data_IF_444718369111
#
_entry.id   IF_444718369111
#
_cell.length_a   1.000
_cell.length_b   1.000
_cell.length_c   1.000
_cell.angle_alpha   90.00
_cell.angle_beta   90.00
_cell.angle_gamma   90.00
#
_symmetry.space_group_name_H-M   'P 1'
#
loop_
_entity.id
_entity.type
_entity.pdbx_description
1 polymer ?
#
# COMPACT_ATOMS: atom_id res chain seq x y z
N UNK A 1 21.01 -10.33 1.21
CA UNK A 1 19.64 -10.75 1.38
C UNK A 1 18.74 -8.96 1.28
N UNK A 2 17.99 -9.40 0.31
CA UNK A 2 17.83 -7.93 -0.60
C UNK A 2 16.25 -7.99 -0.37
N UNK A 3 15.76 -7.10 0.94
CA UNK A 3 14.48 -6.99 1.26
C UNK A 3 14.08 -5.82 0.14
N UNK A 4 12.77 -5.97 -0.09
CA UNK A 4 12.01 -5.13 -1.03
C UNK A 4 11.93 -3.91 -0.56
N UNK A 5 12.41 -2.75 -1.21
CA UNK A 5 12.53 -1.52 -0.34
C UNK A 5 10.81 -0.62 -0.16
N UNK A 6 10.02 -1.54 -0.96
CA UNK A 6 8.60 -1.04 -0.90
C UNK A 6 7.78 -2.10 0.28
N UNK A 7 8.80 -2.79 0.63
CA UNK A 7 7.21 -3.58 1.57
C UNK A 7 7.53 -3.51 3.01
N UNK A 8 6.55 -3.17 3.63
CA UNK A 8 6.25 -2.98 5.00
C UNK A 8 6.47 -3.94 5.92
N UNK A 9 7.82 -3.81 6.93
CA UNK A 9 7.90 -5.09 8.05
C UNK A 9 6.80 -4.69 9.18
N UNK A 10 5.81 -5.37 9.49
CA UNK A 10 4.84 -5.44 10.85
C UNK A 10 5.38 -6.22 11.40
N UNK A 11 5.49 -5.63 12.83
CA UNK A 11 4.98 -6.98 13.66
C UNK A 11 4.91 -6.00 15.18
N UNK A 12 3.92 -7.05 15.39
CA UNK A 12 2.88 -7.35 16.65
C UNK A 12 3.58 -7.88 17.76
N UNK A 13 3.62 -7.08 18.92
CA UNK A 13 4.54 -8.07 20.12
C UNK A 13 5.80 -8.92 19.83
N UNK A 14 7.13 -8.46 19.03
CA UNK A 14 7.90 -8.52 18.55
C UNK A 14 7.14 -10.18 17.86
N UNK A 15 6.23 -10.52 17.37
CA UNK A 15 6.11 -11.52 15.75
C UNK A 15 5.37 -10.82 14.85
N UNK A 16 6.94 -11.25 13.87
CA UNK A 16 6.65 -9.75 12.52
C UNK A 16 7.67 -10.85 11.41
N UNK A 17 7.85 -10.16 10.27
CA UNK A 17 8.91 -10.81 9.22
C UNK A 17 9.73 -9.78 8.68
N UNK A 18 10.69 -9.58 8.77
CA UNK A 18 12.01 -8.35 8.19
C UNK A 18 11.95 -8.98 6.67
N UNK A 19 12.33 -10.29 6.50
CA UNK A 19 12.47 -10.42 5.21
C UNK A 19 11.72 -10.93 4.09
N UNK A 20 11.12 -10.60 3.32
CA UNK A 20 10.29 -10.98 2.30
C UNK A 20 10.51 -12.05 1.43
N UNK A 21 10.76 -13.51 2.06
CA UNK A 21 11.22 -14.34 1.17
C UNK A 21 10.14 -15.03 0.95
N UNK A 22 9.80 -15.43 -0.70
CA UNK A 22 8.21 -16.35 -0.79
C UNK A 22 8.04 -17.26 -0.50
N UNK A 23 8.91 -18.19 0.35
CA UNK A 23 8.54 -19.12 0.87
C UNK A 23 8.46 -19.04 2.54
N UNK A 24 8.41 -17.92 2.85
CA UNK A 24 8.01 -18.14 4.12
C UNK A 24 6.79 -17.18 4.13
N UNK A 25 5.04 -17.78 5.67
CA UNK A 25 4.38 -16.91 5.37
C UNK A 25 4.41 -15.97 6.51
N UNK A 26 4.06 -14.47 6.49
CA UNK A 26 4.38 -13.38 7.64
C UNK A 26 2.88 -14.13 8.84
N UNK A 27 4.19 -13.69 9.76
CA UNK A 27 3.11 -13.99 11.24
C UNK A 27 2.27 -13.03 11.52
N UNK A 28 2.15 -11.47 11.00
CA UNK A 28 0.90 -10.26 10.90
C UNK A 28 0.32 -10.72 9.60
N UNK A 29 -1.22 -11.06 9.59
CA UNK A 29 -1.71 -10.74 8.80
C UNK A 29 -2.31 -9.46 8.31
N UNK A 30 -2.56 -8.89 6.89
CA UNK A 30 -2.58 -7.58 6.06
C UNK A 30 -3.94 -7.86 5.20
N UNK A 31 -5.15 -7.09 5.67
CA UNK A 31 -6.31 -7.00 4.84
C UNK A 31 -6.80 -5.43 4.50
N UNK A 32 -7.10 -5.16 3.48
CA UNK A 32 -7.23 -4.00 2.46
C UNK A 32 -8.11 -4.74 1.99
N UNK A 33 -10.35 -3.86 2.51
CA UNK A 33 -11.43 -3.92 2.49
C UNK A 33 -11.43 -5.26 2.74
N UNK A 34 -11.38 -6.06 3.94
CA UNK A 34 -11.58 -7.45 3.74
C UNK A 34 -10.84 -8.59 3.46
N UNK A 35 -9.89 -8.17 2.11
CA UNK A 35 -9.05 -9.14 1.00
C UNK A 35 -7.67 -9.59 1.62
N UNK A 36 -7.22 -10.75 2.29
CA UNK A 36 -6.25 -11.06 2.49
C UNK A 36 -5.04 -10.38 1.33
N UNK A 37 -3.70 -9.50 1.85
CA UNK A 37 -2.82 -9.01 1.04
C UNK A 37 -1.34 -9.98 1.31
N UNK A 38 -1.34 -11.19 0.36
CA UNK A 38 -0.31 -11.99 0.91
C UNK A 38 0.74 -11.58 0.95
N UNK A 39 1.23 -10.27 0.20
CA UNK A 39 2.47 -9.77 0.36
C UNK A 39 2.22 -8.66 0.13
N UNK A 40 2.95 -7.72 1.49
CA UNK A 40 2.76 -6.12 1.82
C UNK A 40 3.60 -5.79 0.71
N UNK A 41 3.14 -5.20 -0.35
CA UNK A 41 3.45 -4.01 -0.99
C UNK A 41 3.40 -2.54 -0.59
N UNK A 42 4.06 -2.30 -0.30
CA UNK A 42 3.95 -0.74 0.54
C UNK A 42 3.05 0.40 -0.25
N UNK A 43 3.28 0.25 -1.57
CA UNK A 43 3.03 1.24 -2.35
C UNK A 43 1.58 1.06 -2.42
N UNK A 44 0.61 0.00 -2.63
CA UNK A 44 -0.54 -0.08 -2.42
C UNK A 44 -1.45 1.23 -0.95
N UNK A 45 -0.43 0.93 -0.30
CA UNK A 45 -0.74 1.92 1.46
C UNK A 45 -1.01 3.66 0.72
N UNK A 46 -0.24 3.96 -0.25
CA UNK A 46 0.39 5.22 -0.59
C UNK A 46 -1.11 6.21 -1.27
N UNK A 47 -1.69 5.26 -1.87
CA UNK A 47 -2.94 5.76 -3.08
C UNK A 47 -3.97 5.48 -1.80
N UNK A 48 -4.21 4.43 -1.06
CA UNK A 48 -5.27 4.48 -0.53
C UNK A 48 -5.73 5.52 0.44
N UNK A 49 -6.84 6.68 -0.11
CA UNK A 49 -7.70 6.83 1.19
C UNK A 49 -8.19 5.94 2.41
N UNK A 50 -7.22 5.99 3.82
CA UNK A 50 -7.60 5.42 4.61
C UNK A 50 -8.68 5.77 5.35
N UNK A 51 -9.72 5.31 5.67
CA UNK A 51 -10.60 5.55 6.38
C UNK A 51 -10.77 4.91 7.70
N UNK A 52 -10.32 3.93 7.96
CA UNK A 52 -10.03 2.76 9.11
C UNK A 52 -8.73 2.35 9.08
N UNK A 53 -7.77 2.35 10.33
CA UNK A 53 -6.70 0.93 10.58
C UNK A 53 -7.08 0.26 11.83
N UNK A 54 -7.40 -0.74 11.48
CA UNK A 54 -7.70 -1.90 12.74
C UNK A 54 -6.58 -2.78 13.06
N UNK A 55 -5.92 -2.84 14.35
CA UNK A 55 -4.57 -3.60 14.58
C UNK A 55 -5.40 -4.13 15.58
N UNK A 56 -5.39 -5.83 15.52
CA UNK A 56 -6.37 -6.94 16.13
C UNK A 56 -4.77 -7.75 16.44
N UNK A 57 -4.49 -7.65 17.79
CA UNK A 57 -3.27 -8.47 18.83
C UNK A 57 -3.25 -9.31 19.33
N UNK A 58 -2.38 -10.53 18.78
CA UNK A 58 -2.88 -11.82 19.06
C UNK A 58 -3.24 -12.65 18.18
N UNK A 59 -3.87 -14.42 18.23
CA UNK A 59 -3.87 -14.99 17.42
C UNK A 59 -5.37 -14.60 16.81
N UNK A 60 -5.40 -14.43 15.66
CA UNK A 60 -6.66 -13.97 14.95
C UNK A 60 -6.96 -15.36 14.10
N UNK A 61 -6.28 -16.29 13.60
CA UNK A 61 -6.78 -17.46 12.94
C UNK A 61 -8.01 -17.95 12.80
N UNK A 62 -9.32 -17.68 13.78
CA UNK A 62 -10.40 -17.96 13.32
C UNK A 62 -11.10 -16.97 12.65
N UNK A 63 -10.63 -15.80 12.97
CA UNK A 63 -11.87 -14.84 11.80
C UNK A 63 -10.91 -14.04 11.38
N UNK A 64 -9.58 -14.23 11.04
CA UNK A 64 -8.85 -14.03 9.58
C UNK A 64 -8.08 -15.10 8.78
N UNK A 65 -7.93 -16.56 9.28
CA UNK A 65 -7.27 -17.39 9.09
C UNK A 65 -5.97 -17.38 9.01
N UNK A 66 -5.20 -18.30 8.11
CA UNK A 66 -3.90 -17.98 7.81
C UNK A 66 -2.85 -17.09 8.49
N UNK A 67 -1.30 -16.73 8.94
CA UNK A 67 -0.72 -15.80 8.63
C UNK A 67 -0.91 -14.81 9.69
N UNK A 68 -1.65 -15.38 10.76
CA UNK A 68 -2.45 -14.05 12.19
C UNK A 68 -1.87 -14.51 13.13
N UNK A 69 -1.09 -15.36 13.49
CA UNK A 69 -0.26 -15.68 14.91
C UNK A 69 -0.02 -14.65 15.88
N UNK A 70 0.65 -13.63 15.35
CA UNK A 70 0.77 -12.26 15.62
C UNK A 70 -0.47 -11.37 16.10
N UNK A 71 -0.83 -11.40 15.39
CA UNK A 71 -2.07 -10.64 15.03
C UNK A 71 -2.42 -10.40 13.26
N UNK A 72 -3.98 -9.55 13.21
CA UNK A 72 -3.85 -8.97 11.90
C UNK A 72 -4.22 -7.65 12.04
N UNK A 73 -3.78 -6.98 10.86
CA UNK A 73 -4.16 -5.47 10.44
C UNK A 73 -4.87 -5.27 9.36
N UNK A 74 -6.15 -4.54 9.44
CA UNK A 74 -7.17 -4.73 8.30
C UNK A 74 -7.31 -2.80 8.41
N UNK A 75 -7.41 -2.80 6.89
CA UNK A 75 -7.34 -1.22 6.92
C UNK A 75 -8.60 -1.20 5.70
N UNK A 76 -9.30 -0.35 6.05
CA UNK A 76 -10.76 0.28 5.06
C UNK A 76 -10.60 1.18 4.01
N UNK A 77 -10.42 1.31 3.33
CA UNK A 77 -10.72 2.70 2.33
C UNK A 77 -11.90 3.66 2.27
N UNK A 78 -11.60 4.43 2.28
CA UNK A 78 -12.88 5.41 1.78
C UNK A 78 -13.31 4.99 0.58
N UNK A 79 -14.47 5.11 0.71
CA UNK A 79 -15.40 4.12 -0.40
C UNK A 79 -16.03 5.67 -1.36
N UNK A 80 -16.34 5.60 -2.15
CA UNK A 80 -17.24 6.91 -3.12
C UNK A 80 -18.36 7.25 -2.30
N UNK A 81 -18.91 7.93 -2.83
CA UNK A 81 -19.80 8.71 -1.64
C UNK A 81 -20.42 10.07 -2.75
N UNK A 82 -21.63 10.83 -2.26
CA UNK A 82 -22.83 11.36 -3.21
C UNK A 82 -21.41 12.62 -3.65
N UNK A 83 -20.52 13.44 -2.99
CA UNK A 83 -19.90 14.61 -2.85
C UNK A 83 -18.84 14.44 -4.22
N UNK A 84 -19.26 15.54 -4.85
CA UNK A 84 -18.09 15.75 -5.93
C UNK A 84 -16.87 16.82 -5.41
N UNK A 85 -15.60 15.49 -4.99
CA UNK A 85 -14.55 16.42 -4.42
C UNK A 85 -13.32 15.86 -5.19
N UNK A 86 -12.33 16.23 -5.05
CA UNK A 86 -11.39 16.39 -5.70
C UNK A 86 -10.01 16.58 -4.61
N UNK A 87 -8.80 16.10 -4.90
CA UNK A 87 -7.67 16.46 -4.44
C UNK A 87 -6.44 16.21 -5.35
N UNK A 88 -5.54 17.67 -4.99
CA UNK A 88 -3.86 16.97 -5.62
C UNK A 88 -2.74 17.29 -4.53
N UNK A 89 -1.82 16.53 -3.87
CA UNK A 89 -0.84 16.71 -3.09
C UNK A 89 0.20 16.47 -3.95
N UNK A 90 1.17 17.50 -3.65
CA UNK A 90 2.77 17.53 -4.62
C UNK A 90 3.35 17.49 -2.91
N UNK A 91 4.50 16.62 -3.26
CA UNK A 91 5.85 16.71 -1.76
C UNK A 91 6.66 17.21 -2.75
N UNK A 92 7.70 17.97 -1.83
CA UNK A 92 8.88 17.77 -2.93
C UNK A 92 10.15 17.91 -1.54
N UNK A 93 11.37 17.44 -1.99
CA UNK A 93 12.37 16.81 -0.96
C UNK A 93 14.05 16.64 -1.58
N UNK A 94 14.45 16.19 -0.75
CA UNK A 94 16.13 16.25 -0.99
C UNK A 94 15.71 14.57 -1.80
N UNK A 95 17.01 14.71 -2.48
CA UNK A 95 17.46 13.71 -3.36
C UNK A 95 16.09 13.75 -4.97
N UNK A 96 16.20 14.83 -5.07
CA UNK A 96 15.71 15.18 -6.29
C UNK A 96 13.61 14.95 -6.11
N UNK A 97 13.81 14.45 -5.00
CA UNK A 97 11.93 14.18 -4.42
C UNK A 97 11.16 14.77 -4.98
N UNK A 98 10.09 14.18 -5.83
CA UNK A 98 8.91 14.56 -6.20
C UNK A 98 7.84 13.56 -6.34
N UNK A 99 7.11 13.80 -5.52
CA UNK A 99 5.82 12.90 -5.36
C UNK A 99 4.53 13.62 -5.56
N UNK A 100 3.67 13.56 -5.84
CA UNK A 100 2.44 13.66 -7.31
C UNK A 100 1.29 12.61 -6.47
N UNK A 101 -0.08 12.94 -5.58
CA UNK A 101 -0.86 12.21 -5.33
C UNK A 101 -2.37 12.94 -5.60
N UNK A 102 -2.89 12.32 -6.35
CA UNK A 102 -4.57 12.79 -6.94
C UNK A 102 -5.54 12.00 -6.60
N UNK A 103 -6.70 12.72 -6.09
CA UNK A 103 -7.88 12.24 -6.46
C UNK A 103 -9.24 12.63 -6.56
N UNK A 104 -10.21 12.05 -7.45
CA UNK A 104 -10.96 12.85 -7.62
C UNK A 104 -12.32 11.61 -7.01
N UNK A 105 -13.97 12.39 -6.68
CA UNK A 105 -14.33 11.79 -6.10
C UNK A 105 -15.49 12.14 -6.93
N UNK A 106 -16.24 11.20 -7.84
CA UNK A 106 -17.37 11.95 -8.69
C UNK A 106 -18.71 10.97 -8.81
N UNK A 107 -19.71 11.30 -7.79
CA UNK A 107 -21.21 10.82 -7.92
C UNK A 107 -21.66 11.06 -9.33
N UNK A 108 -21.57 9.73 -10.30
CA UNK A 108 -22.25 9.71 -11.72
C UNK A 108 -24.02 10.19 -11.44
N UNK A 109 -24.63 9.38 -10.63
CA UNK A 109 -25.90 9.43 -9.85
C UNK A 109 -25.94 9.36 -8.95
N UNK A 110 -27.49 9.62 -8.27
CA UNK A 110 -27.75 9.02 -6.85
C UNK A 110 -27.36 7.61 -6.52
N UNK A 111 -27.50 6.87 -7.05
CA UNK A 111 -27.14 5.29 -6.87
C UNK A 111 -25.63 5.06 -7.17
N UNK A 112 -24.99 5.69 -8.46
CA UNK A 112 -23.60 5.13 -8.55
C UNK A 112 -22.16 6.59 -8.27
N UNK A 113 -21.17 5.72 -7.86
CA UNK A 113 -20.27 6.74 -7.24
C UNK A 113 -19.05 6.35 -7.72
N UNK A 114 -18.15 7.07 -7.96
CA UNK A 114 -16.65 6.67 -8.35
C UNK A 114 -15.58 7.60 -7.56
N UNK A 115 -14.77 6.57 -7.26
CA UNK A 115 -13.54 7.36 -6.92
C UNK A 115 -12.48 6.84 -7.46
N UNK A 116 -11.53 7.54 -7.96
CA UNK A 116 -10.19 7.75 -8.72
C UNK A 116 -9.01 8.13 -8.23
N UNK A 117 -7.95 7.31 -7.76
CA UNK A 117 -6.50 8.07 -7.12
C UNK A 117 -5.64 7.78 -8.29
N UNK A 118 -4.41 8.21 -8.37
CA UNK A 118 -3.45 7.93 -9.16
C UNK A 118 -2.00 8.83 -8.27
N UNK A 119 -1.46 8.48 -7.78
CA UNK A 119 -0.28 8.87 -7.11
C UNK A 119 1.33 8.07 -8.02
N UNK A 120 2.64 9.34 -8.51
CA UNK A 120 3.71 9.14 -9.08
C UNK A 120 4.36 9.34 -7.86
N UNK A 121 5.27 8.41 -7.06
CA UNK A 121 6.43 8.60 -6.45
C UNK A 121 7.81 8.83 -6.98
N UNK A 122 8.89 9.81 -6.83
CA UNK A 122 9.81 9.86 -7.54
C UNK A 122 11.11 10.33 -6.56
N UNK A 123 12.14 9.53 -6.49
CA UNK A 123 13.53 10.10 -5.45
C UNK A 123 14.94 9.61 -5.76
N UNK A 124 15.69 10.37 -6.39
CA UNK A 124 16.75 9.70 -6.83
C UNK A 124 17.52 8.62 -5.32
N UNK A 125 18.12 7.92 -6.06
CA UNK A 125 19.15 6.86 -4.59
C UNK A 125 20.12 8.26 -3.99
N UNK A 126 20.29 7.68 -2.80
CA UNK A 126 21.20 8.59 -1.91
C UNK A 126 22.04 7.84 -1.65
N UNK A 127 22.65 6.45 -2.59
CA UNK A 127 23.97 5.27 -2.10
C UNK A 127 24.26 4.97 -3.02
N UNK A 128 25.72 5.80 -3.67
CA UNK A 128 26.38 5.00 -4.97
C UNK A 128 27.10 3.86 -4.79
N UNK A 129 26.58 3.09 -5.73
CA UNK A 129 27.19 1.79 -5.39
C UNK A 129 28.67 1.59 -6.34
N UNK A 130 29.85 1.65 -6.00
CA UNK A 130 31.23 1.91 -6.25
C UNK A 130 31.54 1.15 -7.18
N UNK A 131 31.15 -0.08 -7.06
CA UNK A 131 31.71 -1.19 -8.70
C UNK A 131 30.79 -0.93 -9.91
N UNK A 132 29.41 0.11 -9.88
CA UNK A 132 29.18 0.04 -11.71
C UNK A 132 28.40 1.28 -11.14
N UNK A 133 28.57 2.16 -10.45
CA UNK A 133 27.79 3.54 -9.95
C UNK A 133 26.32 4.12 -10.24
N UNK A 134 25.88 2.63 -9.86
CA UNK A 134 24.11 2.67 -9.96
C UNK A 134 23.98 3.03 -8.53
N UNK A 135 23.22 4.25 -8.35
CA UNK A 135 22.20 4.15 -7.29
C UNK A 135 21.12 4.13 -6.92
N UNK A 136 21.08 3.12 -5.38
CA UNK A 136 20.75 2.66 -4.62
C UNK A 136 19.85 3.57 -3.78
N UNK A 137 18.03 2.91 -3.43
CA UNK A 137 17.24 3.52 -2.62
C UNK A 137 16.35 4.48 -2.92
N UNK A 138 16.70 4.61 -4.59
CA UNK A 138 15.67 4.85 -5.31
C UNK A 138 14.37 4.92 -5.53
N UNK A 139 13.17 5.89 -5.41
CA UNK A 139 11.90 5.32 -5.29
C UNK A 139 11.25 5.97 -6.85
N UNK A 140 10.67 5.09 -7.64
CA UNK A 140 10.00 5.52 -8.71
C UNK A 140 9.15 4.37 -8.71
N UNK A 141 7.94 4.86 -8.20
CA UNK A 141 6.25 3.84 -8.33
C UNK A 141 4.76 4.72 -8.77
N UNK A 142 4.88 4.12 -9.55
CA UNK A 142 3.79 4.80 -10.32
C UNK A 142 1.71 3.63 -9.69
N UNK A 143 1.25 4.23 -9.21
CA UNK A 143 0.32 3.50 -8.72
C UNK A 143 -0.96 4.41 -8.91
N UNK A 144 -2.16 3.42 -9.10
CA UNK A 144 -4.00 4.09 -9.55
C UNK A 144 -4.64 2.98 -8.99
N UNK A 145 -5.85 3.54 -8.76
CA UNK A 145 -6.69 2.69 -8.15
C UNK A 145 -8.17 3.55 -8.95
N UNK A 146 -9.10 2.72 -9.02
CA UNK A 146 -10.21 2.75 -9.74
C UNK A 146 -11.74 2.10 -8.45
N UNK A 147 -12.14 2.67 -7.95
CA UNK A 147 -13.21 2.19 -6.79
C UNK A 147 -14.58 2.64 -7.20
N UNK A 148 -15.67 1.83 -7.35
CA UNK A 148 -16.94 2.17 -7.74
C UNK A 148 -17.96 1.57 -6.50
N UNK A 149 -19.19 2.15 -6.26
CA UNK A 149 -20.83 2.21 -5.48
C UNK A 149 -21.18 2.28 -6.10
N UNK A 150 -22.45 1.12 -6.21
CA UNK A 150 -23.58 0.88 -6.85
C UNK A 150 -24.34 0.15 -5.80
N UNK A 151 -25.63 1.25 -5.37
CA UNK A 151 -26.97 1.44 -4.62
C UNK A 151 -28.07 0.65 -5.28
N UNK A 152 -27.73 -0.38 -5.63
CA UNK A 152 -29.09 -1.41 -6.55
C UNK A 152 -30.14 -1.25 -6.01
N UNK A 153 -30.14 -1.31 -4.84
CA UNK A 153 -31.58 -1.72 -3.96
C UNK A 153 -31.78 -1.44 -2.57
N UNK A 154 -32.47 -0.55 -2.08
CA UNK A 154 -32.38 -0.59 -0.09
C UNK A 154 -31.73 -1.90 0.57
N UNK A 155 -31.43 -2.93 -0.39
CA UNK A 155 -30.79 -4.24 0.36
C UNK A 155 -29.75 -4.76 -0.30
N UNK A 156 -29.24 -3.91 -1.35
CA UNK A 156 -28.09 -4.50 -2.33
C UNK A 156 -26.99 -3.20 -2.40
N UNK A 157 -26.27 -3.04 -1.60
CA UNK A 157 -24.77 -2.29 -2.11
C UNK A 157 -23.68 -2.94 -3.05
N UNK A 158 -23.37 -2.67 -3.83
CA UNK A 158 -22.15 -3.58 -4.62
C UNK A 158 -21.02 -2.35 -4.59
N UNK A 159 -20.02 -3.12 -3.90
CA UNK A 159 -18.79 -1.90 -3.74
C UNK A 159 -17.56 -2.93 -5.02
N UNK A 160 -16.88 -2.09 -5.87
CA UNK A 160 -16.12 -2.86 -6.47
C UNK A 160 -14.55 -1.76 -6.14
N UNK A 161 -13.33 -2.33 -6.89
CA UNK A 161 -11.89 -1.85 -6.53
C UNK A 161 -11.07 -2.29 -7.66
N UNK A 162 -10.58 -1.68 -8.40
CA UNK A 162 -9.56 -2.20 -9.15
C UNK A 162 -8.18 -1.62 -9.10
N UNK A 163 -6.73 -1.90 -9.00
CA UNK A 163 -5.62 -1.17 -8.91
C UNK A 163 -4.43 -1.67 -9.55
N UNK A 164 -4.28 -1.33 -9.65
CA UNK A 164 -2.40 -1.36 -10.13
C UNK A 164 -0.71 -0.31 -9.43
N UNK A 165 -0.08 -1.19 -9.38
CA UNK A 165 1.04 -0.50 -9.30
C UNK A 165 2.17 -1.15 -9.88
N UNK A 166 3.32 0.14 -10.51
CA UNK A 166 4.10 -0.55 -11.06
C UNK A 166 5.94 0.43 -10.23
N UNK A 167 6.59 -0.38 -9.94
CA UNK A 167 7.62 -0.11 -9.24
C UNK A 167 9.26 -0.39 -9.63
N UNK A 168 9.75 0.31 -10.05
CA UNK A 168 11.29 0.00 -10.78
C UNK A 168 12.07 1.21 -9.72
N UNK A 169 12.82 -0.19 -8.64
CA UNK A 169 13.44 0.55 -7.36
C UNK A 169 14.82 -0.50 -7.99
N UNK A 170 16.04 0.30 -7.52
CA UNK A 170 17.27 -0.64 -7.75
C UNK A 170 17.55 -1.19 -6.51
N UNK A 171 16.86 -1.34 -5.39
CA UNK A 171 16.69 -1.66 -4.34
C UNK A 171 17.26 -1.01 -2.93
N UNK A 172 17.46 -1.53 -1.54
CA UNK A 172 17.94 -1.04 -0.63
C UNK A 172 19.61 -0.91 -0.96
N UNK A 173 20.18 0.05 -0.09
CA UNK A 173 21.25 0.27 0.24
C UNK A 173 21.57 -0.52 1.47
N UNK A 174 22.80 -1.48 1.24
CA UNK A 174 23.25 -2.76 2.11
C UNK A 174 24.39 -3.03 1.68
N UNK A 175 25.03 -2.00 2.74
CA UNK A 175 26.63 -2.06 3.32
C UNK A 175 27.14 -3.66 4.17
N UNK A 176 28.14 -4.02 3.86
CA UNK A 176 28.67 -4.80 4.07
C UNK A 176 30.00 -4.82 5.05
N UNK A 177 29.50 -4.44 6.55
CA UNK A 177 30.55 -4.44 7.41
C UNK A 177 30.91 -5.07 7.70
N UNK A 178 32.75 -5.00 6.54
CA UNK A 178 33.48 -6.02 6.91
C UNK A 178 33.81 -6.57 8.51
N UNK A 179 33.70 -7.79 8.60
CA UNK A 179 34.38 -8.43 9.95
C UNK A 179 35.61 -8.74 10.26
#
# INVERSE_FOLDING_TARGET
>A
FGGASSAAAIYIRGIGQKDFVPTVDPGVGIYLDGVYVARSVGAIFDLVEIEQVEILRGPQGTLFGRNTIGGAMSITSKKPDEELMGNVQMTLGSDSRVDIKSMVNVPFSENFMGRFSLAQLSRDGYVERSFDGLDLGNDDTMTGRAAFRWIASDAVDVDMAIGFTEDDENGPAIELLGI
#
